data_IF_060624066817
#
_entry.id   IF_060624066817
#
_cell.length_a   1.000
_cell.length_b   1.000
_cell.length_c   1.000
_cell.angle_alpha   90.00
_cell.angle_beta   90.00
_cell.angle_gamma   90.00
#
_symmetry.space_group_name_H-M   'P 1'
#
loop_
_entity.id
_entity.type
_entity.pdbx_description
1 polymer ?
#
# COMPACT_ATOMS: atom_id res chain seq x y z
N UNK A 1 -40.44 -1.20 -45.51
CA UNK A 1 -39.52 -0.87 -45.88
C UNK A 1 -37.94 -0.46 -44.66
N UNK A 2 -37.23 -1.26 -45.13
CA UNK A 2 -35.93 -0.45 -44.39
C UNK A 2 -35.31 0.39 -45.01
N UNK A 3 -35.17 1.88 -44.05
CA UNK A 3 -34.39 2.93 -44.67
C UNK A 3 -33.39 2.72 -44.04
N UNK A 4 -32.36 2.76 -45.68
CA UNK A 4 -30.88 2.29 -45.68
C UNK A 4 -30.35 3.87 -45.06
N UNK A 5 -29.19 3.15 -43.89
CA UNK A 5 -28.74 4.63 -43.27
C UNK A 5 -27.28 4.50 -44.61
N UNK A 6 -27.48 6.10 -44.51
CA UNK A 6 -26.61 7.29 -45.66
C UNK A 6 -24.92 6.25 -44.79
N UNK A 7 -24.24 6.61 -46.26
CA UNK A 7 -22.69 6.25 -45.86
C UNK A 7 -22.18 7.18 -45.44
N UNK A 8 -22.81 8.39 -45.37
CA UNK A 8 -22.05 9.44 -44.59
C UNK A 8 -22.25 9.29 -43.11
N UNK A 9 -23.73 9.01 -42.95
CA UNK A 9 -24.13 8.78 -41.30
C UNK A 9 -23.57 7.16 -40.58
N UNK A 10 -22.94 6.51 -41.48
CA UNK A 10 -21.68 5.76 -41.22
C UNK A 10 -20.41 6.16 -41.03
N UNK A 11 -20.00 7.32 -41.80
CA UNK A 11 -18.53 7.32 -42.20
C UNK A 11 -18.71 8.30 -40.33
N UNK A 12 -19.71 9.15 -39.97
CA UNK A 12 -19.75 9.97 -39.12
C UNK A 12 -19.56 9.10 -37.46
N UNK A 13 -20.82 8.34 -37.34
CA UNK A 13 -20.32 7.55 -36.35
C UNK A 13 -19.30 6.66 -36.25
N UNK A 14 -18.36 5.89 -37.01
CA UNK A 14 -17.31 5.35 -36.93
C UNK A 14 -16.27 6.57 -36.70
N UNK A 15 -16.51 7.88 -37.05
CA UNK A 15 -15.39 9.11 -36.71
C UNK A 15 -15.73 9.30 -35.03
N UNK A 16 -16.96 9.65 -35.01
CA UNK A 16 -17.37 9.52 -33.68
C UNK A 16 -16.57 8.41 -32.73
N UNK A 17 -16.82 7.48 -32.93
CA UNK A 17 -16.22 5.97 -32.20
C UNK A 17 -15.23 6.31 -32.31
N UNK A 18 -13.85 6.26 -33.31
CA UNK A 18 -12.88 6.57 -33.26
C UNK A 18 -11.94 7.56 -32.02
N UNK A 19 -12.69 8.54 -32.02
CA UNK A 19 -12.30 9.66 -30.70
C UNK A 19 -12.41 9.39 -29.88
N UNK A 20 -13.85 8.43 -29.70
CA UNK A 20 -14.23 8.42 -27.94
C UNK A 20 -13.19 7.08 -27.69
N UNK A 21 -12.83 6.14 -28.69
CA UNK A 21 -11.82 4.91 -28.54
C UNK A 21 -10.23 5.93 -28.46
N UNK A 22 -10.13 6.82 -28.89
CA UNK A 22 -8.26 7.30 -28.83
C UNK A 22 -8.33 7.97 -27.41
N UNK A 23 -9.54 8.35 -27.00
CA UNK A 23 -9.56 8.99 -25.49
C UNK A 23 -9.81 8.25 -24.40
N UNK A 24 -10.54 7.47 -24.26
CA UNK A 24 -10.77 6.20 -23.11
C UNK A 24 -9.59 4.80 -23.00
N UNK A 25 -9.13 4.54 -24.28
CA UNK A 25 -7.75 3.55 -24.29
C UNK A 25 -7.01 3.92 -23.63
N UNK A 26 -6.15 5.03 -23.26
CA UNK A 26 -5.31 5.34 -22.34
C UNK A 26 -5.60 5.50 -20.99
N UNK A 27 -6.71 5.98 -20.60
CA UNK A 27 -6.94 5.82 -19.18
C UNK A 27 -7.49 4.77 -18.54
N UNK A 28 -7.93 3.49 -19.47
CA UNK A 28 -8.20 2.28 -18.81
C UNK A 28 -6.66 1.31 -18.46
N UNK A 29 -5.61 1.66 -19.28
CA UNK A 29 -4.43 1.43 -19.34
C UNK A 29 -3.47 1.52 -18.07
N UNK A 30 -3.55 2.79 -17.78
CA UNK A 30 -2.63 3.80 -16.48
C UNK A 30 -4.05 3.20 -15.24
N UNK A 31 -4.96 3.05 -14.71
CA UNK A 31 -5.69 2.67 -13.66
C UNK A 31 -5.07 1.12 -13.68
N UNK A 32 -5.46 0.17 -14.35
CA UNK A 32 -4.60 -1.23 -14.83
C UNK A 32 -3.30 -1.44 -13.88
N UNK A 33 -2.57 0.15 -14.67
CA UNK A 33 -0.62 0.13 -14.25
C UNK A 33 -0.82 0.33 -12.62
N UNK A 34 -1.71 1.36 -12.22
CA UNK A 34 -1.27 1.92 -11.16
C UNK A 34 -1.76 0.89 -9.87
N UNK A 35 -2.80 0.47 -10.15
CA UNK A 35 -3.34 -1.05 -9.25
C UNK A 35 -2.33 -1.79 -9.07
N UNK A 36 -1.11 -2.67 -10.16
CA UNK A 36 -0.93 -3.62 -10.23
C UNK A 36 0.67 -2.82 -9.59
N UNK A 37 0.64 -1.55 -9.47
CA UNK A 37 2.14 -1.00 -8.84
C UNK A 37 1.77 -1.08 -7.38
N UNK A 38 -0.06 -0.60 -6.95
CA UNK A 38 0.32 -0.96 -5.55
C UNK A 38 0.39 -1.88 -4.97
N UNK A 39 -0.23 -3.07 -5.71
CA UNK A 39 0.12 -4.69 -5.32
C UNK A 39 1.21 -4.68 -5.15
N UNK A 40 2.43 -4.41 -5.89
CA UNK A 40 3.99 -4.48 -5.97
C UNK A 40 4.15 -4.13 -4.61
N UNK A 41 4.27 -2.82 -4.35
CA UNK A 41 4.93 -1.84 -3.25
C UNK A 41 4.05 -2.53 -2.34
N UNK A 42 3.22 -2.64 -2.39
CA UNK A 42 2.10 -3.52 -0.78
C UNK A 42 2.75 -4.94 -0.43
N UNK A 43 3.12 -5.58 -1.15
CA UNK A 43 3.69 -6.59 -1.43
C UNK A 43 5.59 -6.85 -0.98
N UNK A 44 6.26 -5.97 -1.52
CA UNK A 44 7.47 -5.58 -1.48
C UNK A 44 7.86 -5.08 0.42
N UNK A 45 6.66 -4.68 1.03
CA UNK A 45 6.77 -4.05 2.53
C UNK A 45 6.55 -5.18 3.19
N UNK A 46 5.24 -6.17 2.87
CA UNK A 46 5.19 -7.38 3.03
C UNK A 46 6.15 -8.18 3.61
N UNK A 47 6.73 -8.47 2.50
CA UNK A 47 7.89 -9.63 2.34
C UNK A 47 9.19 -8.76 3.12
N UNK A 48 9.41 -7.35 2.85
CA UNK A 48 10.26 -6.56 3.77
C UNK A 48 10.17 -6.64 5.51
N UNK A 49 8.71 -7.13 5.84
CA UNK A 49 8.42 -6.90 7.20
C UNK A 49 8.51 -8.28 7.96
N UNK A 50 8.32 -9.54 6.99
CA UNK A 50 8.28 -11.18 7.06
C UNK A 50 9.66 -11.06 7.29
N UNK A 51 11.13 -10.56 6.43
CA UNK A 51 11.97 -10.43 6.62
C UNK A 51 12.89 -9.91 7.73
N UNK A 52 12.67 -8.93 8.50
CA UNK A 52 12.10 -7.98 9.04
C UNK A 52 12.17 -9.47 10.31
N UNK A 53 11.26 -9.93 11.15
CA UNK A 53 10.50 -10.62 11.59
C UNK A 53 11.80 -12.27 11.86
N UNK A 54 12.11 -12.43 10.27
CA UNK A 54 12.99 -13.81 10.36
C UNK A 54 14.00 -13.47 10.75
N UNK A 55 14.97 -12.22 10.43
CA UNK A 55 15.95 -12.16 11.19
C UNK A 55 16.17 -11.59 12.84
N UNK A 56 14.66 -11.10 13.26
CA UNK A 56 14.70 -10.82 14.91
C UNK A 56 14.74 -12.46 15.06
N UNK A 57 14.61 -13.36 14.90
CA UNK A 57 14.01 -14.73 15.20
C UNK A 57 15.38 -15.50 15.02
N UNK A 58 15.93 -15.68 13.98
CA UNK A 58 17.55 -16.17 13.24
C UNK A 58 18.28 -15.38 13.77
N UNK A 59 18.42 -14.22 14.58
CA UNK A 59 19.74 -13.90 15.32
C UNK A 59 19.61 -13.43 16.63
N UNK A 60 18.69 -13.95 17.19
CA UNK A 60 18.07 -13.36 18.57
C UNK A 60 19.10 -13.69 19.65
N UNK A 61 20.03 -14.20 19.15
CA UNK A 61 20.83 -14.47 20.49
C UNK A 61 22.53 -13.57 20.66
N UNK A 62 22.52 -12.99 18.91
CA UNK A 62 23.64 -12.08 18.87
C UNK A 62 22.72 -10.63 19.11
N UNK A 63 21.84 -10.45 18.79
CA UNK A 63 21.05 -9.15 18.51
C UNK A 63 19.31 -9.11 19.49
N UNK A 64 19.75 -9.01 20.98
CA UNK A 64 18.58 -9.72 21.77
C UNK A 64 17.26 -8.39 21.72
N UNK A 65 18.31 -7.17 21.40
CA UNK A 65 17.01 -6.22 20.99
C UNK A 65 16.21 -6.17 19.75
N UNK A 66 16.76 -6.84 18.96
CA UNK A 66 16.06 -7.29 17.77
C UNK A 66 16.27 -6.71 16.55
N UNK A 67 14.93 -6.93 15.38
CA UNK A 67 15.27 -5.61 14.27
C UNK A 67 13.65 -4.90 14.06
N UNK A 68 14.00 -3.60 13.84
CA UNK A 68 12.83 -2.60 13.10
C UNK A 68 12.77 -2.98 11.18
N UNK A 69 11.34 -2.42 10.95
CA UNK A 69 11.44 -2.04 9.61
C UNK A 69 10.73 -0.76 10.13
N UNK A 70 11.47 0.37 9.69
CA UNK A 70 11.09 2.05 9.21
C UNK A 70 10.91 2.30 7.96
N UNK A 71 9.54 2.96 7.89
CA UNK A 71 9.36 3.53 6.80
C UNK A 71 9.47 5.40 6.72
N UNK A 72 10.38 5.63 5.82
CA UNK A 72 10.66 6.82 5.57
C UNK A 72 10.49 8.32 4.56
N UNK A 73 9.65 9.01 4.86
CA UNK A 73 9.95 10.29 3.63
C UNK A 73 10.96 11.29 3.78
N UNK A 74 11.59 10.95 2.35
CA UNK A 74 12.20 11.94 2.51
C UNK A 74 11.47 12.45 0.57
N UNK A 75 11.04 14.10 1.48
CA UNK A 75 10.56 14.61 0.27
C UNK A 75 9.22 14.29 -0.28
N UNK A 76 9.06 14.26 -1.39
CA UNK A 76 8.32 13.24 -2.52
C UNK A 76 8.30 11.77 -2.40
N UNK A 77 9.65 11.31 -1.99
CA UNK A 77 10.30 9.59 -1.85
C UNK A 77 9.64 8.85 -0.93
N UNK A 78 9.45 7.83 -0.73
CA UNK A 78 8.96 6.84 0.41
C UNK A 78 10.32 5.99 -0.10
N UNK A 79 10.83 5.25 1.52
CA UNK A 79 11.84 4.79 1.32
C UNK A 79 11.19 3.26 2.57
N UNK A 80 12.02 2.45 2.75
CA UNK A 80 11.65 1.66 3.96
C UNK A 80 13.48 1.26 4.24
N UNK A 81 13.74 1.04 5.37
CA UNK A 81 15.17 0.51 6.13
C UNK A 81 14.72 -0.69 7.15
N UNK A 82 15.55 -1.78 7.09
CA UNK A 82 15.38 -2.85 8.06
C UNK A 82 16.87 -2.35 8.78
N UNK A 83 16.20 -1.96 10.22
CA UNK A 83 16.93 -1.91 11.06
C UNK A 83 17.54 -2.72 12.51
N UNK A 84 18.94 -2.97 12.56
CA UNK A 84 18.91 -3.58 13.95
C UNK A 84 19.48 -2.75 14.90
N UNK A 85 18.32 -3.20 15.80
CA UNK A 85 17.79 -2.37 17.12
C UNK A 85 19.27 -2.38 18.68
N UNK A 86 20.01 -3.30 18.45
CA UNK A 86 21.06 -3.10 19.71
C UNK A 86 22.04 -1.90 19.16
N UNK A 87 22.27 -2.00 17.50
CA UNK A 87 23.77 -0.88 17.03
C UNK A 87 23.29 0.33 16.14
N UNK A 88 21.53 0.42 16.05
CA UNK A 88 21.11 0.99 14.79
C UNK A 88 21.47 0.95 13.32
N UNK A 89 22.57 -0.03 13.12
CA UNK A 89 22.94 -0.43 11.67
C UNK A 89 21.68 -0.84 10.82
N UNK A 90 22.01 -0.08 9.52
CA UNK A 90 20.93 -0.25 8.28
C UNK A 90 21.25 -1.43 7.94
N UNK A 91 20.22 -2.59 7.79
CA UNK A 91 20.70 -4.10 7.15
C UNK A 91 20.56 -4.20 5.59
N UNK A 92 19.53 -3.45 5.47
CA UNK A 92 18.86 -3.12 4.32
C UNK A 92 17.98 -1.87 4.20
N UNK A 93 17.92 -1.68 2.55
CA UNK A 93 17.37 -0.43 2.52
C UNK A 93 16.77 -0.30 1.04
N UNK A 94 14.95 -0.43 0.77
CA UNK A 94 15.17 0.22 -0.53
C UNK A 94 13.80 1.41 -0.72
N UNK A 95 14.19 2.03 -2.17
CA UNK A 95 13.03 3.08 -2.35
C UNK A 95 11.83 2.05 -2.91
N UNK A 96 10.72 2.80 -2.45
CA UNK A 96 9.07 2.77 -3.11
C UNK A 96 8.87 3.55 -4.41
N UNK A 97 8.11 2.57 -5.68
CA UNK A 97 7.84 4.19 -6.13
C UNK A 97 7.03 5.11 -6.01
N UNK A 98 7.40 6.25 -6.85
CA UNK A 98 6.82 7.17 -6.99
C UNK A 98 5.74 7.69 -6.91
N UNK A 99 5.49 8.69 -5.92
CA UNK A 99 3.83 8.55 -5.65
C UNK A 99 3.21 7.78 -4.46
N UNK A 100 3.53 6.73 -4.10
CA UNK A 100 3.26 5.49 -3.07
C UNK A 100 3.53 6.21 -2.17
N UNK A 101 2.09 6.33 -0.87
CA UNK A 101 1.77 7.23 0.17
C UNK A 101 1.38 6.38 0.86
N UNK A 102 2.35 6.08 2.32
CA UNK A 102 2.03 5.30 3.47
C UNK A 102 1.62 6.36 4.43
N UNK A 103 0.36 5.73 5.09
CA UNK A 103 -0.36 5.99 6.19
C UNK A 103 -0.53 4.95 7.23
N UNK A 104 -0.48 5.62 8.74
CA UNK A 104 -0.15 4.65 10.17
C UNK A 104 1.13 4.67 10.12
N UNK A 105 1.40 3.77 11.10
CA UNK A 105 2.96 3.18 11.52
C UNK A 105 3.90 3.17 11.06
N UNK A 106 4.47 4.45 10.59
CA UNK A 106 6.03 4.27 10.28
C UNK A 106 6.93 3.01 10.54
N UNK A 107 6.79 2.47 11.94
CA UNK A 107 7.84 1.32 12.16
C UNK A 107 7.47 0.94 13.02
N UNK A 108 7.96 -0.71 12.54
CA UNK A 108 7.40 -2.22 13.20
C UNK A 108 8.56 -2.90 14.01
N UNK A 109 9.42 -2.82 15.11
CA UNK A 109 9.62 -3.60 15.77
C UNK A 109 9.66 -4.92 16.43
N UNK A 110 10.08 -5.51 15.66
CA UNK A 110 10.22 -7.38 16.46
C UNK A 110 10.97 -8.00 17.15
N UNK A 111 10.45 -8.35 17.99
CA UNK A 111 11.69 -9.15 18.97
C UNK A 111 12.67 -10.80 18.50
N UNK A 112 13.60 -11.04 19.43
CA UNK A 112 13.52 -12.10 19.08
C UNK A 112 12.79 -13.52 19.12
N UNK A 113 10.93 -13.54 19.81
CA UNK A 113 10.09 -14.40 19.43
C UNK A 113 9.70 -14.28 18.16
N UNK A 114 9.45 -12.94 17.85
CA UNK A 114 8.73 -12.76 16.24
C UNK A 114 7.66 -12.17 16.71
N UNK A 115 7.40 -11.88 17.73
CA UNK A 115 6.36 -10.51 17.91
C UNK A 115 6.96 -9.31 18.11
N UNK A 116 5.82 -8.53 17.85
CA UNK A 116 6.36 -6.75 17.57
C UNK A 116 6.48 -6.85 19.03
N UNK A 117 7.30 -5.28 19.22
CA UNK A 117 7.79 -5.09 20.64
C UNK A 117 6.69 -4.13 21.43
N UNK A 118 5.93 -3.66 20.37
CA UNK A 118 4.95 -3.09 20.99
C UNK A 118 3.45 -3.38 20.95
N UNK A 119 2.88 -2.43 21.99
CA UNK A 119 1.49 -3.89 22.14
C UNK A 119 0.31 -2.86 21.92
N UNK A 120 -0.15 -2.90 20.57
CA UNK A 120 -1.09 -2.70 19.74
C UNK A 120 -1.35 -3.03 18.41
N UNK A 121 -2.59 -2.63 18.03
CA UNK A 121 -2.84 -3.13 16.54
C UNK A 121 -1.79 -2.29 15.66
N UNK A 122 -0.84 -3.07 14.96
CA UNK A 122 0.12 -2.21 14.17
C UNK A 122 -0.08 -2.37 12.53
N UNK A 123 -0.50 -1.64 11.85
CA UNK A 123 -0.88 -1.15 11.25
C UNK A 123 -0.08 -0.16 9.62
N UNK A 124 -0.08 -0.17 8.26
CA UNK A 124 0.15 0.78 7.61
C UNK A 124 -0.65 0.23 6.45
N UNK A 125 -1.34 1.53 5.85
CA UNK A 125 -1.69 1.54 4.27
C UNK A 125 -0.68 2.16 3.10
N UNK A 126 -1.02 1.57 2.57
CA UNK A 126 -0.14 1.72 1.20
C UNK A 126 -0.90 2.19 -0.20
N UNK A 127 -0.97 3.33 -0.66
CA UNK A 127 -1.87 3.63 -1.32
C UNK A 127 -0.89 4.47 -2.56
N UNK A 128 -1.65 4.18 -4.08
CA UNK A 128 -1.10 4.78 -5.18
C UNK A 128 -1.95 5.28 -6.00
N UNK A 129 -2.28 6.37 -6.31
CA UNK A 129 -3.51 6.85 -6.68
C UNK A 129 -4.82 6.41 -6.25
N UNK A 130 -5.52 5.98 -6.94
CA UNK A 130 -7.13 5.40 -5.42
C UNK A 130 -7.31 4.06 -5.48
N UNK A 131 -6.00 3.20 -5.19
CA UNK A 131 -6.20 1.94 -5.01
C UNK A 131 -5.12 1.74 -3.44
N UNK A 132 -5.51 1.34 -2.60
CA UNK A 132 -5.00 1.17 -1.10
C UNK A 132 -4.82 -0.64 -0.82
N UNK A 133 -4.06 -0.60 0.02
CA UNK A 133 -3.97 -1.99 0.33
C UNK A 133 -3.36 -1.94 2.06
N UNK A 134 -3.72 -2.76 2.94
CA UNK A 134 -4.29 -2.12 4.27
C UNK A 134 -3.01 -3.44 4.67
N UNK A 135 -2.10 -3.22 5.24
CA UNK A 135 -0.63 -4.26 5.61
C UNK A 135 -1.20 -3.87 7.43
N UNK A 136 -1.42 -5.17 8.24
CA UNK A 136 -1.31 -5.57 9.61
C UNK A 136 -0.54 -6.39 9.80
N UNK A 137 0.01 -6.51 11.48
CA UNK A 137 0.88 -6.86 11.95
C UNK A 137 0.55 -7.64 13.20
N UNK A 138 0.33 -8.35 13.38
CA UNK A 138 0.08 -9.42 14.37
C UNK A 138 0.52 -9.11 16.00
N UNK A 139 0.20 -8.38 17.17
CA UNK A 139 1.46 -7.77 17.75
C UNK A 139 1.84 -9.14 18.53
N UNK A 140 1.07 -10.39 18.84
CA UNK A 140 1.32 -11.56 19.70
C UNK A 140 2.63 -12.40 18.52
N UNK A 141 2.15 -12.60 17.44
CA UNK A 141 2.58 -13.32 16.44
C UNK A 141 3.71 -12.80 15.92
N UNK A 142 3.53 -11.23 14.83
CA UNK A 142 3.98 -10.79 14.50
C UNK A 142 3.36 -11.24 12.72
N UNK A 143 2.47 -11.99 12.89
CA UNK A 143 2.28 -12.42 11.56
C UNK A 143 1.54 -10.97 10.45
N UNK A 144 1.93 -11.29 9.33
CA UNK A 144 2.33 -10.13 8.62
C UNK A 144 1.00 -10.75 7.38
N UNK A 145 -0.26 -9.45 7.65
CA UNK A 145 -1.64 -9.77 6.46
C UNK A 145 -1.66 -8.69 5.69
N UNK A 146 -1.84 -8.55 4.59
CA UNK A 146 -2.17 -7.84 3.35
C UNK A 146 -3.53 -8.40 2.86
N UNK A 147 -4.24 -7.01 2.83
CA UNK A 147 -5.79 -7.09 2.42
C UNK A 147 -5.62 -5.62 1.18
N UNK A 148 -6.60 -5.94 0.39
CA UNK A 148 -6.79 -4.62 -0.41
C UNK A 148 -8.27 -3.87 0.37
N UNK A 149 -7.63 -2.87 0.52
CA UNK A 149 -8.68 -2.06 1.66
C UNK A 149 -9.65 -1.23 0.56
N UNK A 150 -11.09 -0.64 0.77
CA UNK A 150 -11.88 -0.10 0.12
C UNK A 150 -11.09 1.19 -0.10
N UNK A 151 -11.51 1.92 -0.91
CA UNK A 151 -10.77 3.98 -1.05
C UNK A 151 -12.01 4.22 0.11
N UNK A 152 -11.52 4.99 0.61
CA UNK A 152 -11.84 5.70 2.21
C UNK A 152 -13.07 6.77 1.43
N UNK A 153 -14.11 6.06 0.91
CA UNK A 153 -15.54 7.11 1.12
C UNK A 153 -15.30 8.07 2.07
N UNK A 154 -15.06 9.27 1.47
CA UNK A 154 -15.16 10.36 2.68
C UNK A 154 -16.16 10.34 3.83
N UNK A 155 -15.62 10.34 4.69
CA UNK A 155 -16.34 9.91 5.77
C UNK A 155 -17.25 11.41 6.32
N UNK A 156 -18.68 11.14 6.05
CA UNK A 156 -19.95 11.92 6.25
C UNK A 156 -19.45 11.83 8.06
N UNK A 157 -19.27 13.08 8.43
CA UNK A 157 -19.45 13.29 9.56
C UNK A 157 -20.53 13.00 10.46
N UNK A 158 -20.99 12.17 11.34
CA UNK A 158 -21.65 12.27 12.18
C UNK A 158 -21.61 12.87 13.43
N UNK A 159 -22.00 14.33 13.57
CA UNK A 159 -21.38 14.81 14.65
C UNK A 159 -23.39 14.00 15.39
N UNK A 160 -23.10 13.56 15.94
CA UNK A 160 -24.13 13.49 17.18
C UNK A 160 -24.32 13.22 18.73
N UNK A 161 -24.14 14.29 19.33
CA UNK A 161 -24.05 14.37 20.81
C UNK A 161 -25.08 14.11 21.18
N UNK A 162 -25.59 13.35 21.76
CA UNK A 162 -26.24 13.59 23.01
C UNK A 162 -25.94 12.48 24.08
N UNK A 163 -25.91 13.54 25.14
CA UNK A 163 -26.64 13.52 26.80
C UNK A 163 -27.61 12.35 27.07
N UNK A 164 -27.12 12.26 28.09
CA UNK A 164 -28.45 11.71 29.42
C UNK A 164 -28.21 10.16 29.12
N UNK A 165 -27.93 9.65 30.45
CA UNK A 165 -28.49 9.83 31.71
C UNK A 165 -27.13 9.72 32.92
#
# INVERSE_FOLDING_TARGET
MPRGHTLAELLVVVLILGALACVAVPRLSLEARDRRQAEVEARKIVSALRRTRSLAILQAATHPGGFALEIRRHGQATSYEILDLDNSAVVDSQALASGVRCQGHSRFCFNGLGALKESGRAFVDISLSDTTFAVTVTPSTGAVQCVKSKPHGKHTADRSISRRE
#
